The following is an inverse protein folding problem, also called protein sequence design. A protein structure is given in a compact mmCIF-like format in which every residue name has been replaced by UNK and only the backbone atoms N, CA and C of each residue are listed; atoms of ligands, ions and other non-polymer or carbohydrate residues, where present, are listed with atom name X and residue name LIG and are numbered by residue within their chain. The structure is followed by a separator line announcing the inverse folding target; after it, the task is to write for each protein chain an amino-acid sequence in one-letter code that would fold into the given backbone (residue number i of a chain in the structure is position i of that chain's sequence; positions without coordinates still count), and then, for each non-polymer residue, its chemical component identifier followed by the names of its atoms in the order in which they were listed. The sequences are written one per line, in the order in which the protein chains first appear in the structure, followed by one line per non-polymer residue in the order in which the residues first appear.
data_IF_551519747542
#
_entry.id   IF_551519747542
#
_cell.length_a   1.000
_cell.length_b   1.000
_cell.length_c   1.000
_cell.angle_alpha   90.00
_cell.angle_beta   90.00
_cell.angle_gamma   90.00
#
_symmetry.space_group_name_H-M   'P 1'
#
loop_
_entity.id
_entity.type
_entity.pdbx_description
1 polymer ?
#
# COMPACT_ATOMS: atom_id res chain seq x y z
N UNK A 1 25.52 -55.48 -34.49
CA UNK A 1 25.20 -54.03 -34.72
C UNK A 1 23.84 -53.80 -33.81
N UNK A 2 23.99 -53.36 -32.96
CA UNK A 2 23.12 -53.10 -31.61
C UNK A 2 22.70 -52.03 -31.51
N UNK A 3 21.51 -51.42 -31.81
CA UNK A 3 20.95 -50.41 -31.72
C UNK A 3 20.22 -50.15 -30.22
N UNK A 4 21.27 -49.19 -29.10
CA UNK A 4 20.63 -48.42 -27.90
C UNK A 4 19.78 -47.56 -28.36
N UNK A 5 18.95 -47.46 -27.90
CA UNK A 5 17.58 -46.59 -28.03
C UNK A 5 18.00 -45.59 -26.65
N UNK A 6 18.12 -44.82 -26.57
CA UNK A 6 18.17 -43.53 -25.33
C UNK A 6 16.66 -43.24 -25.44
N UNK A 7 16.03 -43.42 -24.16
CA UNK A 7 15.07 -43.21 -24.03
C UNK A 7 15.24 -42.18 -22.68
N UNK A 8 15.19 -40.52 -22.92
CA UNK A 8 14.99 -39.49 -22.05
C UNK A 8 13.96 -39.69 -21.30
N UNK A 9 14.11 -39.72 -20.15
CA UNK A 9 13.03 -39.82 -19.25
C UNK A 9 12.93 -38.40 -18.77
N UNK A 10 11.87 -37.07 -19.31
CA UNK A 10 11.28 -36.25 -18.46
C UNK A 10 10.92 -36.30 -17.48
N UNK A 11 11.19 -36.26 -16.43
CA UNK A 11 10.80 -36.42 -14.67
C UNK A 11 10.55 -35.02 -14.30
N UNK A 12 10.93 -33.95 -14.82
CA UNK A 12 10.67 -32.49 -14.32
C UNK A 12 9.74 -31.83 -14.09
N UNK A 13 8.36 -32.05 -13.32
CA UNK A 13 7.12 -31.20 -13.68
C UNK A 13 5.80 -31.54 -12.86
N UNK A 14 5.76 -32.24 -12.11
CA UNK A 14 4.78 -33.00 -11.40
C UNK A 14 4.50 -31.44 -9.93
N UNK A 15 6.00 -31.09 -9.45
CA UNK A 15 5.90 -30.45 -8.09
C UNK A 15 5.19 -28.73 -8.31
N UNK A 16 5.43 -28.23 -9.29
CA UNK A 16 5.43 -27.21 -9.30
C UNK A 16 4.10 -27.06 -9.75
N UNK A 17 3.49 -27.98 -10.42
CA UNK A 17 1.68 -27.79 -10.99
C UNK A 17 0.88 -28.44 -9.96
N UNK A 18 1.46 -29.09 -9.41
CA UNK A 18 0.42 -29.65 -7.25
C UNK A 18 0.28 -28.08 -7.02
N UNK A 19 1.67 -27.60 -6.82
CA UNK A 19 1.61 -26.49 -5.81
C UNK A 19 0.97 -24.88 -6.51
N UNK A 20 0.34 -25.06 -7.70
CA UNK A 20 -0.18 -23.92 -8.42
C UNK A 20 -1.60 -24.47 -8.37
N UNK A 21 -1.99 -25.81 -8.12
CA UNK A 21 -3.55 -25.92 -8.44
C UNK A 21 -3.50 -25.79 -6.78
N UNK A 22 -2.91 -26.06 -5.81
CA UNK A 22 -3.41 -25.90 -4.13
C UNK A 22 -3.70 -23.83 -3.95
N UNK A 23 -2.57 -23.45 -4.77
CA UNK A 23 -2.94 -22.33 -4.82
C UNK A 23 -4.20 -21.39 -5.00
N UNK A 24 -4.57 -22.12 -6.28
CA UNK A 24 -5.49 -21.57 -7.30
C UNK A 24 -6.76 -21.89 -6.26
N UNK A 25 -7.01 -22.91 -5.52
CA UNK A 25 -8.24 -23.43 -4.59
C UNK A 25 -8.38 -22.45 -3.44
N UNK A 26 -6.99 -22.04 -2.65
CA UNK A 26 -6.59 -21.45 -1.94
C UNK A 26 -7.47 -19.75 -2.07
N UNK A 27 -7.43 -19.58 -3.50
CA UNK A 27 -7.43 -17.67 -3.76
C UNK A 27 -8.95 -18.34 -3.71
N UNK A 28 -9.29 -19.06 -4.15
CA UNK A 28 -11.18 -19.03 -4.96
C UNK A 28 -11.86 -19.66 -3.81
N UNK A 29 -11.05 -19.80 -2.52
CA UNK A 29 -11.65 -19.92 -0.94
C UNK A 29 -11.68 -18.17 -1.20
N UNK A 30 -10.61 -17.26 -1.02
CA UNK A 30 -10.50 -16.41 -0.72
C UNK A 30 -11.69 -14.97 -1.74
N UNK A 31 -11.56 -15.63 -2.42
CA UNK A 31 -12.28 -14.62 -3.57
C UNK A 31 -14.38 -14.65 -2.97
N UNK A 32 -14.21 -16.12 -2.40
CA UNK A 32 -15.59 -16.18 -2.16
C UNK A 32 -16.33 -15.38 -0.81
N UNK A 33 -15.09 -14.74 -0.31
CA UNK A 33 -14.96 -14.62 1.23
C UNK A 33 -15.39 -13.05 1.02
N UNK A 34 -14.58 -12.48 -0.17
CA UNK A 34 -14.78 -11.46 -0.77
C UNK A 34 -16.16 -11.12 -1.59
N UNK A 35 -17.01 -12.01 -1.95
CA UNK A 35 -18.03 -12.09 -2.36
C UNK A 35 -18.95 -12.02 -1.04
N UNK A 36 -18.89 -13.14 -0.43
CA UNK A 36 -19.78 -12.62 0.89
C UNK A 36 -19.67 -11.22 1.56
N UNK A 37 -17.97 -10.85 1.34
CA UNK A 37 -18.58 -9.74 1.70
C UNK A 37 -19.07 -8.03 1.36
N UNK A 38 -19.67 -8.98 0.17
CA UNK A 38 -20.55 -7.64 -0.62
C UNK A 38 -21.80 -7.73 -0.26
N UNK A 39 -22.26 -9.08 0.46
CA UNK A 39 -23.39 -8.94 0.94
C UNK A 39 -23.70 -8.81 1.80
N UNK A 40 -23.12 -8.59 2.83
CA UNK A 40 -22.98 -8.28 4.16
C UNK A 40 -23.56 -7.15 4.87
N UNK A 41 -24.53 -7.06 5.44
CA UNK A 41 -25.32 -5.97 5.56
C UNK A 41 -25.34 -5.60 7.25
N UNK A 42 -24.35 -5.84 8.09
CA UNK A 42 -23.88 -5.16 9.23
C UNK A 42 -22.70 -5.18 9.32
N UNK A 43 -21.78 -4.51 10.07
CA UNK A 43 -20.58 -3.75 9.99
C UNK A 43 -20.17 -5.13 11.06
N UNK A 44 -20.83 -5.89 11.71
CA UNK A 44 -20.37 -6.86 12.86
C UNK A 44 -20.26 -8.09 11.59
N UNK A 45 -20.29 -8.26 10.44
CA UNK A 45 -20.88 -9.33 10.08
C UNK A 45 -19.54 -9.17 8.77
N UNK A 46 -19.29 -7.90 8.33
CA UNK A 46 -18.16 -6.88 6.95
C UNK A 46 -17.13 -7.46 7.90
N UNK A 47 -16.57 -7.20 9.00
CA UNK A 47 -15.46 -7.35 9.46
C UNK A 47 -15.30 -8.91 10.44
N UNK A 48 -15.83 -9.36 10.54
CA UNK A 48 -15.60 -10.52 10.40
C UNK A 48 -15.23 -11.34 9.44
N UNK A 49 -16.01 -11.30 8.08
CA UNK A 49 -15.38 -11.47 6.85
C UNK A 49 -14.15 -10.93 6.69
N UNK A 50 -13.83 -9.63 6.44
CA UNK A 50 -12.76 -9.07 6.65
C UNK A 50 -11.53 -10.07 7.68
N UNK A 51 -11.94 -10.10 8.64
CA UNK A 51 -10.58 -10.74 9.51
C UNK A 51 -10.24 -11.92 9.11
N UNK A 52 -11.25 -13.07 8.19
CA UNK A 52 -11.04 -14.46 8.02
C UNK A 52 -10.17 -14.68 6.62
N UNK A 53 -10.84 -13.29 5.97
CA UNK A 53 -10.32 -13.06 4.48
C UNK A 53 -8.55 -12.89 5.09
N UNK A 54 -8.27 -11.90 5.93
CA UNK A 54 -6.79 -11.73 6.68
C UNK A 54 -5.98 -13.19 7.39
N UNK A 55 -6.74 -13.99 7.90
CA UNK A 55 -5.92 -15.27 8.64
C UNK A 55 -6.14 -16.26 7.16
N UNK A 56 -7.26 -16.40 6.37
CA UNK A 56 -6.62 -16.90 5.18
C UNK A 56 -5.64 -17.15 4.36
N UNK A 57 -5.38 -15.65 4.39
CA UNK A 57 -5.01 -15.02 2.94
C UNK A 57 -3.26 -15.15 4.07
N UNK A 58 -2.98 -14.83 4.79
CA UNK A 58 -1.72 -14.70 5.84
C UNK A 58 -0.74 -15.87 5.63
N UNK A 59 -1.99 -16.99 6.12
CA UNK A 59 -1.51 -18.41 5.66
C UNK A 59 -0.96 -19.24 4.53
N UNK A 60 -1.31 -18.44 3.51
CA UNK A 60 -1.36 -18.71 1.54
C UNK A 60 0.00 -17.92 1.60
N UNK A 61 0.20 -16.60 2.29
CA UNK A 61 1.41 -15.78 1.92
C UNK A 61 2.90 -16.40 2.56
N UNK A 62 3.01 -16.99 3.54
CA UNK A 62 3.94 -18.16 4.08
C UNK A 62 4.68 -18.91 2.98
N UNK A 63 4.08 -18.99 2.11
CA UNK A 63 4.41 -20.27 1.38
C UNK A 63 5.37 -19.52 0.32
N UNK A 64 6.51 -19.72 -0.38
CA UNK A 64 7.36 -19.61 -1.16
C UNK A 64 7.07 -19.21 -2.65
N UNK A 65 6.45 -20.22 -2.66
CA UNK A 65 5.85 -19.70 -3.70
C UNK A 65 4.47 -19.06 -4.18
N UNK A 66 3.77 -18.18 -3.12
CA UNK A 66 2.73 -17.75 -3.51
C UNK A 66 3.70 -15.95 -3.69
N UNK A 67 4.96 -16.05 -3.39
CA UNK A 67 5.15 -14.77 -3.67
C UNK A 67 5.40 -14.05 -5.12
N UNK A 68 5.46 -15.46 -5.99
CA UNK A 68 5.32 -14.98 -7.74
C UNK A 68 3.99 -15.16 -7.88
N UNK A 69 3.05 -15.97 -7.36
CA UNK A 69 1.72 -16.05 -7.70
C UNK A 69 0.61 -14.63 -7.61
N UNK A 70 0.22 -14.48 -9.10
CA UNK A 70 -0.29 -13.34 -9.37
C UNK A 70 -1.79 -12.86 -8.49
N UNK A 71 -2.71 -14.02 -7.97
CA UNK A 71 -3.97 -13.72 -7.45
C UNK A 71 -4.79 -12.85 -8.16
N UNK A 72 -5.09 -13.24 -9.37
CA UNK A 72 -5.91 -12.75 -10.46
C UNK A 72 -7.42 -12.28 -10.20
N UNK A 73 -7.67 -13.43 -9.61
CA UNK A 73 -9.18 -13.68 -9.03
C UNK A 73 -9.77 -12.70 -7.93
N UNK A 74 -8.69 -12.03 -7.18
CA UNK A 74 -8.97 -11.25 -6.12
C UNK A 74 -9.00 -10.49 -6.70
N UNK A 75 -10.33 -9.65 -7.46
CA UNK A 75 -10.00 -8.38 -7.67
C UNK A 75 -10.57 -7.46 -6.52
N UNK A 76 -10.95 -7.19 -6.01
CA UNK A 76 -11.46 -6.63 -4.72
C UNK A 76 -10.75 -5.97 -3.15
N UNK A 77 -9.29 -6.08 -4.33
CA UNK A 77 -8.29 -5.79 -3.22
C UNK A 77 -7.17 -5.54 -4.01
N UNK A 78 -6.56 -4.79 -3.29
CA UNK A 78 -5.07 -3.58 -4.24
C UNK A 78 -3.92 -4.68 -4.01
N UNK A 79 -3.02 -5.10 -4.94
CA UNK A 79 -1.94 -5.99 -4.64
C UNK A 79 -0.76 -5.33 -5.69
N UNK A 80 0.39 -4.98 -4.72
CA UNK A 80 1.45 -4.05 -5.18
C UNK A 80 2.76 -5.25 -4.96
N UNK A 81 3.37 -5.11 -5.70
CA UNK A 81 4.95 -5.65 -5.64
C UNK A 81 6.17 -4.14 -5.82
N UNK A 82 6.72 -4.62 -4.71
CA UNK A 82 8.04 -3.44 -4.73
C UNK A 82 8.21 -3.37 -6.42
N UNK A 83 9.20 -1.99 -6.68
CA UNK A 83 10.28 -2.49 -7.66
C UNK A 83 10.96 -3.15 -7.82
N UNK A 84 11.93 -3.42 -6.70
CA UNK A 84 12.64 -4.41 -6.48
C UNK A 84 12.62 -5.42 -6.32
N UNK A 85 11.48 -5.92 -6.51
CA UNK A 85 10.62 -7.24 -5.82
C UNK A 85 11.10 -7.65 -4.86
N UNK A 86 11.43 -6.82 -3.55
CA UNK A 86 11.84 -6.90 -2.61
C UNK A 86 10.55 -7.97 -1.54
N UNK A 87 9.04 -7.28 -1.70
CA UNK A 87 8.31 -7.17 -0.93
C UNK A 87 6.74 -7.00 -1.78
N UNK A 88 5.58 -8.12 -1.14
CA UNK A 88 4.12 -7.02 -1.70
C UNK A 88 3.47 -6.66 -0.49
N UNK A 89 2.43 -5.72 -1.33
CA UNK A 89 1.86 -5.39 -0.31
C UNK A 89 0.44 -5.68 -1.12
N UNK A 90 -0.65 -6.34 -0.38
CA UNK A 90 -2.20 -6.71 -0.24
C UNK A 90 -2.66 -5.88 0.58
N UNK A 91 -3.86 -5.31 -0.22
CA UNK A 91 -4.51 -4.06 1.19
C UNK A 91 -6.40 -4.26 0.68
N UNK A 92 -6.61 -4.34 1.54
CA UNK A 92 -8.63 -4.08 1.32
C UNK A 92 -9.33 -3.14 2.34
N UNK A 93 -10.71 -2.72 2.84
CA UNK A 93 -11.16 -2.03 3.43
C UNK A 93 -12.84 -2.44 3.31
N UNK A 94 -13.20 -2.62 4.82
CA UNK A 94 -14.46 -2.60 4.95
C UNK A 94 -15.13 -1.11 5.16
N UNK A 95 -16.49 -1.07 4.35
CA UNK A 95 -16.65 0.34 4.60
C UNK A 95 -18.16 0.44 5.93
N UNK A 96 -17.72 1.08 6.63
CA UNK A 96 -18.83 0.91 7.34
C UNK A 96 -20.36 1.70 7.68
N UNK A 97 -21.52 1.46 8.07
CA UNK A 97 -22.37 2.07 8.27
C UNK A 97 -22.59 3.54 8.83
N UNK A 98 -21.86 4.09 9.43
CA UNK A 98 -21.34 5.41 9.87
C UNK A 98 -19.99 6.05 9.19
N UNK A 99 -19.78 5.76 8.40
CA UNK A 99 -19.07 5.97 6.61
C UNK A 99 -17.78 5.84 7.10
N UNK A 100 -17.17 5.67 7.80
CA UNK A 100 -15.98 5.53 8.59
C UNK A 100 -15.11 4.08 7.64
N UNK A 101 -14.10 4.10 7.36
CA UNK A 101 -12.92 2.93 7.09
C UNK A 101 -12.54 2.09 7.59
N UNK A 102 -12.18 0.82 8.17
CA UNK A 102 -11.87 0.15 8.79
C UNK A 102 -10.57 -0.56 7.48
N UNK A 103 -9.65 -0.36 7.92
CA UNK A 103 -8.19 -1.43 6.54
C UNK A 103 -8.16 -2.38 7.20
N UNK A 104 -7.46 -3.07 5.99
CA UNK A 104 -6.74 -4.65 6.52
C UNK A 104 -5.67 -4.52 5.53
N UNK A 105 -4.25 -5.19 5.81
CA UNK A 105 -3.19 -5.17 5.01
C UNK A 105 -2.55 -6.22 5.23
N UNK A 106 -1.56 -6.94 4.44
CA UNK A 106 -0.48 -7.83 4.55
C UNK A 106 0.87 -7.21 3.60
N UNK A 107 1.65 -7.66 4.33
CA UNK A 107 2.80 -7.21 3.40
C UNK A 107 3.52 -8.91 3.45
N UNK A 108 3.87 -9.08 2.26
CA UNK A 108 4.84 -10.21 2.09
C UNK A 108 5.96 -9.89 1.55
N UNK A 109 7.25 -10.17 2.60
CA UNK A 109 8.41 -9.69 2.44
C UNK A 109 9.79 -11.13 2.08
N UNK A 110 9.70 -10.91 0.97
CA UNK A 110 11.25 -12.00 0.91
C UNK A 110 12.37 -11.77 1.39
N UNK A 111 12.39 -12.36 2.27
CA UNK A 111 14.01 -12.91 3.10
C UNK A 111 14.90 -13.90 2.70
N UNK A 112 16.23 -13.65 2.47
CA UNK A 112 16.93 -14.75 2.03
C UNK A 112 17.04 -16.07 2.09
N UNK A 113 16.51 -16.45 2.68
CA UNK A 113 16.17 -18.00 2.95
C UNK A 113 14.76 -18.29 3.46
N UNK A 114 13.26 -17.81 3.41
CA UNK A 114 12.34 -17.49 3.93
C UNK A 114 11.40 -16.57 3.27
N UNK A 115 9.98 -16.79 3.36
CA UNK A 115 8.76 -15.16 3.48
C UNK A 115 8.75 -15.06 4.51
N UNK A 116 8.74 -13.70 5.19
CA UNK A 116 7.51 -13.33 5.88
C UNK A 116 6.64 -12.51 5.69
N UNK A 117 5.47 -12.47 6.71
CA UNK A 117 4.13 -12.49 6.11
C UNK A 117 3.89 -11.27 7.63
N UNK A 118 3.89 -10.15 7.60
CA UNK A 118 3.42 -8.87 8.07
C UNK A 118 2.07 -8.61 8.33
N UNK A 119 1.04 -8.50 9.34
CA UNK A 119 -0.01 -8.59 9.21
C UNK A 119 -0.17 -6.98 9.88
N UNK A 120 -0.96 -6.16 9.13
CA UNK A 120 -1.22 -4.19 9.07
C UNK A 120 -2.49 -4.59 9.93
N UNK A 121 -2.32 -3.55 10.60
CA UNK A 121 -4.00 -4.10 11.36
C UNK A 121 -4.06 -2.81 11.74
N UNK A 122 -4.95 -1.97 11.07
CA UNK A 122 -5.72 -0.42 11.35
C UNK A 122 -5.78 -0.60 12.55
N UNK A 123 -4.95 0.31 13.66
CA UNK A 123 -5.24 0.41 14.74
C UNK A 123 -6.49 1.41 15.49
N UNK A 124 -7.12 2.32 14.29
CA UNK A 124 -7.93 3.38 14.42
C UNK A 124 -7.08 4.45 14.74
N UNK A 125 -5.96 4.78 14.46
CA UNK A 125 -4.81 6.19 14.91
C UNK A 125 -5.02 6.91 13.74
N UNK A 126 -5.32 8.17 14.42
CA UNK A 126 -4.79 9.52 13.24
C UNK A 126 -3.21 9.23 13.08
N UNK A 127 -3.17 9.31 11.46
CA UNK A 127 -1.81 9.18 10.90
C UNK A 127 -1.03 10.43 11.20
N UNK A 128 -0.65 10.67 12.28
CA UNK A 128 -0.03 11.92 12.58
C UNK A 128 1.44 11.87 11.52
N UNK A 129 1.69 13.12 11.57
CA UNK A 129 2.69 13.50 10.81
C UNK A 129 3.73 13.46 11.10
N UNK A 130 4.24 13.34 12.61
CA UNK A 130 5.26 13.46 13.25
C UNK A 130 5.73 12.07 14.19
N UNK A 131 4.60 11.20 14.24
CA UNK A 131 4.57 9.97 14.64
C UNK A 131 5.56 8.40 13.69
N UNK A 132 5.69 7.52 14.64
CA UNK A 132 6.79 6.50 13.83
C UNK A 132 5.09 5.12 14.33
N UNK A 133 5.12 4.48 13.29
CA UNK A 133 4.56 3.41 13.76
C UNK A 133 4.68 1.89 12.98
N UNK A 134 5.27 1.07 14.10
CA UNK A 134 4.95 -0.02 13.96
C UNK A 134 4.24 -0.94 13.17
N UNK A 135 4.55 -2.47 12.14
CA UNK A 135 3.12 -2.74 11.66
C UNK A 135 2.04 -3.35 12.78
N UNK A 136 1.92 -3.55 13.51
CA UNK A 136 0.97 -3.33 14.70
C UNK A 136 0.02 -2.15 14.77
N UNK A 137 0.69 -1.20 15.03
CA UNK A 137 0.02 -0.31 15.01
C UNK A 137 0.00 0.81 13.80
N UNK A 138 -0.13 -0.14 12.74
CA UNK A 138 -0.83 0.78 11.59
C UNK A 138 -1.92 1.60 11.35
N UNK A 139 -1.93 2.56 11.13
CA UNK A 139 -2.79 4.01 10.74
C UNK A 139 -3.96 3.64 9.70
N UNK A 140 -3.46 2.80 8.96
CA UNK A 140 -4.90 2.16 8.14
C UNK A 140 -4.34 3.32 6.59
N UNK A 141 -4.30 2.42 5.51
CA UNK A 141 -4.62 3.04 4.10
C UNK A 141 -4.74 1.65 2.77
N UNK A 142 -5.40 2.60 2.05
CA UNK A 142 -5.05 1.87 0.68
C UNK A 142 -4.15 2.07 -0.26
N UNK A 143 -2.86 1.84 -0.25
CA UNK A 143 -1.73 2.04 -0.88
C UNK A 143 -2.22 1.79 -2.43
N UNK A 144 -1.25 2.37 -3.65
CA UNK A 144 -1.72 2.19 -4.55
C UNK A 144 -0.64 2.32 -5.79
N UNK A 145 0.86 3.03 -4.85
CA UNK A 145 1.72 2.81 -5.46
C UNK A 145 3.37 2.64 -4.62
N UNK A 146 4.33 2.06 -4.99
CA UNK A 146 5.69 1.89 -4.28
C UNK A 146 6.29 2.90 -5.06
N UNK A 147 7.31 3.54 -4.33
CA UNK A 147 8.45 3.71 -5.08
C UNK A 147 9.71 3.77 -3.84
N UNK A 148 10.76 3.00 -5.02
CA UNK A 148 12.05 3.21 -4.28
C UNK A 148 12.98 4.27 -3.78
N UNK A 149 13.94 4.71 -3.06
CA UNK A 149 14.51 5.71 -2.54
C UNK A 149 15.37 4.89 -1.49
N UNK A 150 16.46 5.83 -2.06
CA UNK A 150 17.86 5.84 -0.91
C UNK A 150 17.84 6.44 0.45
N UNK A 151 17.97 6.15 1.42
CA UNK A 151 17.84 6.68 2.42
C UNK A 151 19.50 6.37 3.13
N UNK A 152 19.81 7.23 4.21
CA UNK A 152 21.10 6.66 5.03
C UNK A 152 21.00 5.50 5.79
N UNK A 153 19.70 4.62 6.47
CA UNK A 153 19.38 3.79 7.22
C UNK A 153 19.08 2.66 6.37
N UNK A 154 18.69 2.35 5.00
CA UNK A 154 18.96 1.24 4.19
C UNK A 154 17.56 1.08 2.87
N UNK A 155 16.86 0.23 2.94
CA UNK A 155 15.77 -0.27 2.10
C UNK A 155 14.77 0.96 2.45
N UNK A 156 14.13 2.21 1.52
CA UNK A 156 13.15 2.85 1.84
C UNK A 156 12.45 2.80 1.08
N UNK A 157 11.07 3.07 1.24
CA UNK A 157 9.80 3.10 -0.10
C UNK A 157 9.25 4.60 0.61
N UNK A 158 8.55 5.10 -0.31
CA UNK A 158 7.09 5.65 -0.32
C UNK A 158 6.21 4.96 -0.89
N UNK A 159 4.74 4.99 0.16
CA UNK A 159 3.97 4.48 -0.10
C UNK A 159 2.77 5.59 -0.52
N UNK A 160 2.52 5.52 -1.50
CA UNK A 160 0.96 6.66 -1.98
C UNK A 160 -0.23 5.94 -1.60
N UNK A 161 -0.82 6.49 -0.69
CA UNK A 161 -1.93 5.82 -0.13
C UNK A 161 -3.29 6.66 -0.45
N UNK A 162 -4.61 5.89 -0.24
CA UNK A 162 -5.77 6.94 -0.23
C UNK A 162 -6.37 6.31 1.34
N UNK A 163 -7.11 7.63 2.31
CA UNK A 163 -7.83 6.82 3.57
C UNK A 163 -9.21 7.91 2.75
N UNK A 164 -10.64 6.76 3.05
CA UNK A 164 -11.53 7.35 3.03
C UNK A 164 -12.25 8.13 4.04
N UNK A 165 -11.53 8.62 4.99
CA UNK A 165 -11.87 9.18 6.58
C UNK A 165 -13.27 9.07 6.68
N UNK A 166 -14.53 9.72 6.46
CA UNK A 166 -15.31 10.26 6.94
C UNK A 166 -16.35 10.51 5.45
N UNK A 167 -17.32 10.72 5.87
CA UNK A 167 -18.48 10.97 5.29
C UNK A 167 -18.14 12.46 4.44
N UNK A 168 -17.71 13.22 4.80
CA UNK A 168 -17.15 14.86 4.72
C UNK A 168 -16.06 14.96 4.50
N UNK A 169 -14.78 13.94 4.11
CA UNK A 169 -13.19 14.19 3.81
C UNK A 169 -12.75 13.12 3.13
N UNK A 170 -11.90 13.02 2.24
CA UNK A 170 -10.74 11.56 2.33
C UNK A 170 -9.92 12.76 2.57
N UNK A 171 -8.85 11.42 2.45
CA UNK A 171 -7.48 11.51 3.00
C UNK A 171 -6.35 11.20 1.43
N UNK A 172 -5.26 11.89 1.40
CA UNK A 172 -4.19 11.12 0.45
C UNK A 172 -3.03 10.74 1.97
N UNK A 173 -1.85 10.21 1.18
CA UNK A 173 -0.77 10.18 2.23
C UNK A 173 0.22 9.59 1.56
N UNK A 174 1.46 10.32 1.46
CA UNK A 174 2.91 9.82 1.46
C UNK A 174 3.02 9.18 2.69
N UNK A 175 3.27 8.16 2.68
CA UNK A 175 4.11 7.34 4.02
C UNK A 175 5.30 7.08 3.74
N UNK A 176 6.02 6.68 4.77
CA UNK A 176 7.22 6.37 4.35
C UNK A 176 7.58 5.07 4.99
N UNK A 177 7.95 3.38 4.03
CA UNK A 177 7.79 2.13 5.03
C UNK A 177 9.43 2.11 4.81
N UNK A 178 10.17 1.50 5.91
CA UNK A 178 11.27 0.81 5.84
C UNK A 178 11.19 -0.51 6.85
N UNK A 179 12.60 -0.95 6.38
CA UNK A 179 12.44 -2.53 7.25
C UNK A 179 14.13 -2.48 7.40
N UNK A 180 14.31 -2.54 8.71
CA UNK A 180 15.58 -3.33 9.22
C UNK A 180 16.19 -4.47 8.68
N UNK A 181 17.41 -4.68 9.50
CA UNK A 181 18.37 -6.15 9.32
C UNK A 181 17.50 -7.41 8.83
N UNK A 182 16.64 -7.37 10.33
CA UNK A 182 15.42 -8.37 10.66
C UNK A 182 14.30 -8.58 10.16
N UNK A 183 13.91 -7.98 8.86
CA UNK A 183 12.62 -7.42 8.17
C UNK A 183 11.91 -7.09 9.03
N UNK A 184 11.79 -6.49 10.25
CA UNK A 184 10.74 -5.63 10.50
C UNK A 184 10.49 -4.42 10.06
N UNK A 185 8.99 -4.21 10.53
CA UNK A 185 8.65 -3.19 9.44
C UNK A 185 8.28 -1.96 10.47
N UNK A 186 8.65 -0.71 9.82
CA UNK A 186 8.27 0.27 10.18
C UNK A 186 8.06 1.60 9.31
N UNK A 187 7.01 2.47 9.84
CA UNK A 187 6.03 3.38 9.04
C UNK A 187 6.26 4.60 9.54
N UNK A 188 6.72 5.94 8.59
CA UNK A 188 6.92 6.99 9.31
C UNK A 188 8.37 7.43 9.73
N UNK A 189 9.22 6.93 8.69
CA UNK A 189 10.73 7.38 8.80
C UNK A 189 11.03 8.65 8.62
N UNK A 190 11.49 9.34 9.41
CA UNK A 190 11.42 11.49 8.98
C UNK A 190 12.66 11.24 7.97
N UNK A 191 11.99 11.43 6.82
CA UNK A 191 12.97 11.92 5.38
C UNK A 191 12.61 12.92 4.52
N UNK A 192 11.20 13.21 5.44
CA UNK A 192 10.95 14.75 4.64
C UNK A 192 10.77 15.96 5.19
N UNK A 193 11.16 17.09 4.55
CA UNK A 193 11.41 18.34 4.99
C UNK A 193 10.29 19.20 4.65
N UNK A 194 9.58 19.06 5.21
CA UNK A 194 8.17 20.41 4.88
C UNK A 194 8.17 21.50 5.38
N UNK A 195 8.54 22.66 5.22
CA UNK A 195 8.35 24.15 5.14
C UNK A 195 8.96 24.25 6.46
N UNK A 196 10.44 23.93 6.60
CA UNK A 196 11.54 24.08 8.07
C UNK A 196 11.49 22.45 8.57
N UNK A 197 10.11 21.96 8.77
CA UNK A 197 9.96 21.14 9.54
C UNK A 197 10.19 19.39 9.19
N UNK A 198 11.10 18.71 9.70
CA UNK A 198 11.06 17.15 9.62
C UNK A 198 9.86 16.21 9.97
N UNK A 199 9.08 15.96 8.98
CA UNK A 199 7.96 14.96 9.07
C UNK A 199 8.24 13.36 9.19
N UNK A 200 7.58 12.65 9.17
CA UNK A 200 7.44 11.21 8.93
C UNK A 200 6.87 10.71 8.19
N UNK A 201 5.56 11.39 7.81
CA UNK A 201 4.61 11.10 6.56
C UNK A 201 4.08 12.57 5.95
N UNK A 202 3.26 12.60 5.13
CA UNK A 202 2.25 13.61 4.41
C UNK A 202 0.86 12.98 4.22
N UNK A 203 0.16 14.15 5.20
CA UNK A 203 -0.95 13.72 5.13
C UNK A 203 -2.01 14.26 4.64
N UNK A 204 -2.72 14.72 3.83
CA UNK A 204 -3.55 15.81 3.12
C UNK A 204 -4.71 15.60 2.93
N UNK A 205 -5.61 15.98 3.73
CA UNK A 205 -7.14 15.78 4.00
C UNK A 205 -8.07 17.09 2.85
N UNK A 206 -9.17 16.45 2.30
CA UNK A 206 -10.07 17.41 0.95
C UNK A 206 -11.21 17.14 1.25
N UNK A 207 -12.13 17.30 0.77
CA UNK A 207 -13.37 17.47 0.25
C UNK A 207 -13.63 16.24 -0.24
N UNK A 208 -15.14 15.44 0.41
CA UNK A 208 -15.50 14.26 -0.38
C UNK A 208 -15.34 14.22 -1.71
N UNK A 209 -15.95 15.42 -2.10
CA UNK A 209 -16.48 15.78 -3.84
C UNK A 209 -15.01 16.17 -4.49
N UNK A 210 -14.07 16.51 -3.59
CA UNK A 210 -13.03 16.56 -4.50
C UNK A 210 -11.94 15.48 -5.11
N UNK A 211 -11.12 15.49 -6.15
CA UNK A 211 -9.87 14.72 -6.62
C UNK A 211 -8.65 15.00 -6.62
N UNK A 212 -8.05 15.00 -5.62
CA UNK A 212 -6.58 15.20 -5.84
C UNK A 212 -5.80 14.44 -6.06
N UNK A 213 -4.55 15.00 -6.79
CA UNK A 213 -3.65 13.92 -7.34
C UNK A 213 -2.51 13.93 -6.75
N UNK A 214 -1.86 12.84 -6.34
CA UNK A 214 -0.25 12.57 -5.98
C UNK A 214 0.12 11.77 -6.98
N UNK A 215 1.27 11.73 -7.47
CA UNK A 215 2.29 11.04 -8.80
C UNK A 215 3.82 10.78 -8.32
N UNK A 216 4.08 9.78 -8.57
CA UNK A 216 5.59 10.30 -9.22
C UNK A 216 5.90 10.05 -10.38
N UNK A 217 6.88 11.09 -10.71
CA UNK A 217 7.67 11.22 -12.19
C UNK A 217 8.50 10.31 -12.19
N UNK A 218 8.99 9.72 -12.77
CA UNK A 218 10.12 8.68 -12.72
C UNK A 218 11.44 9.27 -13.92
N UNK A 219 10.76 10.33 -14.92
CA UNK A 219 11.59 11.30 -15.95
C UNK A 219 12.41 12.24 -14.50
N UNK A 220 11.78 13.20 -13.79
CA UNK A 220 12.20 14.57 -12.80
C UNK A 220 13.06 13.76 -11.36
N UNK A 221 12.50 12.31 -11.21
CA UNK A 221 12.25 11.48 -9.57
C UNK A 221 12.02 11.88 -8.69
N UNK A 222 10.27 12.63 -9.22
CA UNK A 222 9.94 13.40 -7.71
C UNK A 222 8.50 13.60 -7.46
N UNK A 223 8.04 13.17 -6.57
CA UNK A 223 6.40 13.23 -6.13
C UNK A 223 5.70 14.50 -6.25
N UNK A 224 4.95 14.65 -7.16
CA UNK A 224 4.40 15.86 -7.98
C UNK A 224 2.86 15.60 -7.17
N UNK A 225 1.99 16.34 -6.59
CA UNK A 225 1.07 16.66 -6.15
C UNK A 225 0.29 17.76 -6.11
N UNK A 226 -1.19 18.02 -6.49
CA UNK A 226 -1.81 19.06 -6.30
C UNK A 226 -1.44 20.44 -4.81
N UNK A 227 -1.69 21.00 -5.16
CA UNK A 227 -1.68 21.99 -4.25
C UNK A 227 -3.48 22.11 -3.84
N UNK A 228 -3.34 21.72 -2.55
CA UNK A 228 -4.60 21.95 -1.70
C UNK A 228 -5.15 23.37 -0.95
N UNK A 229 -5.94 24.05 -1.34
CA UNK A 229 -6.25 25.34 -1.20
C UNK A 229 -8.20 25.41 -0.45
N UNK A 230 -8.30 26.13 0.58
CA UNK A 230 -10.07 26.09 0.78
C UNK A 230 -10.44 26.85 -0.43
N UNK A 231 -12.25 26.59 -0.55
CA UNK A 231 -12.30 27.27 -1.78
C UNK A 231 -13.26 28.77 -1.56
N UNK A 232 -12.62 29.24 -0.14
CA UNK A 232 -12.87 30.37 0.05
C UNK A 232 -11.72 30.98 1.40
N UNK A 233 -11.48 31.64 1.64
CA UNK A 233 -10.65 32.08 2.73
C UNK A 233 -11.04 32.22 4.34
N UNK A 234 -12.43 32.02 4.03
CA UNK A 234 -13.06 31.62 5.53
C UNK A 234 -13.19 30.55 5.90
N UNK A 235 -13.20 29.33 5.07
CA UNK A 235 -12.87 28.02 5.43
C UNK A 235 -11.67 27.44 5.13
N UNK A 236 -10.55 28.67 5.76
CA UNK A 236 -9.35 27.85 6.32
C UNK A 236 -9.70 26.66 7.42
N UNK A 237 -8.69 25.92 7.27
CA UNK A 237 -8.99 24.49 8.27
C UNK A 237 -10.40 24.00 8.28
N UNK A 238 -11.34 23.88 7.58
CA UNK A 238 -12.64 23.32 7.01
C UNK A 238 -11.93 22.36 6.21
N UNK A 239 -11.55 21.61 6.16
CA UNK A 239 -10.83 20.23 5.23
C UNK A 239 -12.20 19.76 4.57
N UNK A 240 -13.09 20.13 4.89
CA UNK A 240 -14.84 19.15 4.10
C UNK A 240 -14.52 20.84 2.71
N UNK A 241 -14.01 21.68 2.93
CA UNK A 241 -13.94 22.54 1.37
C UNK A 241 -12.77 22.57 1.22
N UNK A 242 -12.03 21.84 0.88
CA UNK A 242 -10.51 22.12 0.54
C UNK A 242 -10.35 21.72 -0.66
N UNK A 243 -9.89 21.50 -2.09
CA UNK A 243 -9.80 21.04 -3.34
C UNK A 243 -8.54 21.83 -4.08
N UNK A 244 -7.98 20.71 -4.62
CA UNK A 244 -6.85 21.23 -5.76
C UNK A 244 -6.75 22.86 -6.25
N UNK A 245 -6.21 23.83 -6.50
CA UNK A 245 -6.42 25.37 -6.70
C UNK A 245 -5.85 25.02 -8.41
N UNK A 246 -4.99 24.04 -9.06
CA UNK A 246 -4.41 24.28 -10.13
C UNK A 246 -2.94 24.36 -9.82
N UNK A 247 -2.61 24.60 -9.04
CA UNK A 247 -1.31 25.00 -9.03
C UNK A 247 -0.48 23.21 -8.11
N UNK A 248 0.30 22.91 -8.43
CA UNK A 248 1.18 22.05 -8.64
C UNK A 248 3.12 22.03 -7.24
N UNK A 249 2.74 21.39 -6.27
CA UNK A 249 3.85 21.29 -5.39
C UNK A 249 4.72 19.95 -5.66
N UNK A 250 6.14 19.64 -5.37
CA UNK A 250 6.46 18.81 -5.24
C UNK A 250 7.87 18.16 -3.91
N UNK A 251 7.80 16.81 -4.02
CA UNK A 251 8.97 16.77 -3.35
C UNK A 251 10.02 16.16 -4.24
N UNK A 252 11.11 16.94 -3.59
CA UNK A 252 12.37 16.55 -4.52
C UNK A 252 13.53 16.26 -3.80
N UNK A 253 14.16 15.16 -3.83
CA UNK A 253 15.28 14.25 -3.17
C UNK A 253 16.91 15.79 -3.28
N UNK A 254 17.14 16.26 -2.15
CA UNK A 254 18.30 16.91 -1.92
C UNK A 254 18.83 16.54 -0.73
N UNK A 255 19.68 16.64 -0.97
CA UNK A 255 21.13 15.69 -0.22
C UNK A 255 20.56 14.76 1.05
N UNK A 256 20.22 13.92 0.38
CA UNK A 256 19.60 12.59 1.71
C UNK A 256 18.35 13.16 2.41
N UNK A 257 17.54 13.95 2.20
CA UNK A 257 16.13 14.44 1.99
C UNK A 257 15.27 14.53 1.09
N UNK A 258 13.95 14.82 1.32
CA UNK A 258 12.74 14.68 0.30
C UNK A 258 12.46 16.26 1.08
N UNK A 259 12.58 17.21 -0.08
CA UNK A 259 12.15 19.03 0.13
C UNK A 259 11.03 19.03 -0.49
N UNK A 260 9.98 19.74 -0.02
CA UNK A 260 9.11 20.11 -0.61
C UNK A 260 9.55 21.63 -1.66
N UNK A 261 8.70 21.61 -2.72
CA UNK A 261 9.03 22.41 -4.01
C UNK A 261 8.01 22.62 -4.27
N UNK A 262 7.28 24.11 -4.09
CA UNK A 262 5.90 24.52 -4.19
C UNK A 262 6.05 25.25 -5.52
N UNK A 263 4.87 25.57 -6.05
CA UNK A 263 4.77 26.10 -7.35
C UNK A 263 5.44 25.69 -8.71
N UNK A 264 5.73 24.25 -8.72
CA UNK A 264 6.70 23.68 -10.18
C UNK A 264 5.27 23.94 -10.91
N UNK A 265 6.72 23.97 -11.87
CA UNK A 265 5.53 23.81 -13.88
C UNK A 265 5.97 22.25 -14.40
N UNK A 266 4.56 21.60 -14.37
CA UNK A 266 4.72 20.65 -14.49
C UNK A 266 4.09 20.71 -16.28
N UNK A 267 4.25 20.97 -16.62
CA UNK A 267 3.94 21.48 -18.62
C UNK A 267 4.88 20.62 -18.87
N UNK A 268 4.54 19.17 -19.73
CA UNK A 268 5.28 19.00 -20.44
C UNK A 268 6.17 19.62 -21.23
N UNK A 269 7.96 19.20 -21.34
CA UNK A 269 8.74 20.13 -21.90
C UNK A 269 9.60 18.79 -23.10
#
# INVERSE_FOLDING_TARGET
MRKLLLVFFVLLGSSSLFSQISLLEKEQKIKSEFDSLILADTDSLKLSICSEIEKIFSDVLVEEQSFDYPFLELSKMGKLISPDQKFRIFNWNCVLDDGTYQYFGLLQIKLKKSIQVEVLHDSKLVADMFHQYPAVNWPGALYYQIIPFKAKSGNSYFLLGWDGNDFRTNKKLVEVLSFDEKGQVTFGMPVIIWKGKTLDRIVFEYAKQARMTIQYNEKDKRIVFDHLAPSLPVYQNQFEYYGPDFSYDALEYQKGKWVLVENIDVRNK
#
